data_IF_035670532930
#
_entry.id   IF_035670532930
#
_cell.length_a   1.000
_cell.length_b   1.000
_cell.length_c   1.000
_cell.angle_alpha   90.00
_cell.angle_beta   90.00
_cell.angle_gamma   90.00
#
_symmetry.space_group_name_H-M   'P 1'
#
loop_
_entity.id
_entity.type
_entity.pdbx_description
1 polymer ?
#
# COMPACT_ATOMS: atom_id res chain seq x y z
N UNK A 1 16.15 3.92 2.43
CA UNK A 1 16.17 3.65 1.25
C UNK A 1 14.65 3.79 0.93
N UNK A 2 13.39 3.97 0.96
CA UNK A 2 12.20 4.37 0.97
C UNK A 2 11.96 6.15 1.08
N UNK A 3 12.76 6.88 2.06
CA UNK A 3 12.74 7.50 2.55
C UNK A 3 13.53 8.68 1.17
N UNK A 4 14.03 8.51 0.14
CA UNK A 4 14.55 8.92 -1.04
C UNK A 4 13.07 9.33 -1.73
N UNK A 5 12.27 8.29 -1.32
CA UNK A 5 10.49 8.68 -2.23
C UNK A 5 9.63 9.90 -1.64
N UNK A 6 10.01 10.07 -0.44
CA UNK A 6 9.36 10.94 0.54
C UNK A 6 8.42 12.45 -0.53
N UNK A 7 9.16 12.84 -1.73
CA UNK A 7 8.63 13.85 -2.76
C UNK A 7 7.69 13.38 -3.63
N UNK A 8 7.47 11.59 -3.57
CA UNK A 8 6.21 11.01 -4.41
C UNK A 8 5.06 10.59 -3.55
N UNK A 9 5.34 10.81 -2.18
CA UNK A 9 4.23 10.68 -0.87
C UNK A 9 4.65 11.23 0.61
N UNK A 10 3.86 12.17 0.45
CA UNK A 10 4.66 13.18 1.96
C UNK A 10 3.99 12.76 3.07
N UNK A 11 2.92 12.16 2.67
CA UNK A 11 1.42 12.15 3.63
C UNK A 11 1.78 11.03 4.65
N UNK A 12 2.49 9.69 4.32
CA UNK A 12 2.56 8.46 4.95
C UNK A 12 3.83 7.46 4.62
N UNK A 13 3.89 7.04 5.55
CA UNK A 13 5.44 6.11 5.33
C UNK A 13 4.81 4.64 5.82
N UNK A 14 4.79 3.49 4.90
CA UNK A 14 4.82 2.09 5.47
C UNK A 14 6.16 1.39 4.57
N UNK A 15 6.20 0.36 5.67
CA UNK A 15 6.81 -0.98 5.59
C UNK A 15 6.50 -1.96 5.96
N UNK A 16 6.61 -2.93 5.06
CA UNK A 16 6.58 -4.72 5.85
C UNK A 16 7.76 -5.39 5.30
N UNK A 17 8.36 -5.94 6.20
CA UNK A 17 9.36 -7.40 6.53
C UNK A 17 8.17 -8.56 6.78
N UNK A 18 8.38 -9.73 5.95
CA UNK A 18 8.43 -11.14 5.64
C UNK A 18 8.82 -11.85 6.51
N UNK A 19 8.19 -13.07 8.08
CA UNK A 19 9.24 -13.24 8.78
C UNK A 19 10.18 -14.13 8.94
N UNK A 20 10.77 -14.61 7.31
CA UNK A 20 12.17 -14.98 7.27
C UNK A 20 12.75 -13.69 7.12
N UNK A 21 12.59 -12.51 6.93
CA UNK A 21 13.52 -11.17 6.80
C UNK A 21 14.09 -11.24 5.54
N UNK A 22 13.76 -12.06 4.95
CA UNK A 22 14.26 -12.24 3.51
C UNK A 22 13.82 -11.29 2.61
N UNK A 23 12.13 -10.40 2.46
CA UNK A 23 11.77 -9.42 1.56
C UNK A 23 11.22 -8.83 2.57
N UNK A 24 11.02 -7.42 1.59
CA UNK A 24 10.17 -6.19 2.40
C UNK A 24 9.85 -5.55 1.11
N UNK A 25 8.77 -5.02 1.79
CA UNK A 25 8.00 -3.64 0.89
C UNK A 25 8.19 -2.51 1.49
N UNK A 26 7.85 -1.65 0.84
CA UNK A 26 7.76 -0.21 1.52
C UNK A 26 7.42 0.56 0.51
N UNK A 27 6.73 1.35 1.20
CA UNK A 27 5.84 2.01 0.31
C UNK A 27 5.60 3.88 1.05
N UNK A 28 5.87 4.70 0.11
CA UNK A 28 5.17 6.51 0.49
C UNK A 28 3.67 6.61 0.10
N UNK A 29 3.15 7.36 0.55
CA UNK A 29 1.56 7.39 0.19
C UNK A 29 1.50 9.03 0.12
N UNK A 30 0.95 9.39 -1.01
CA UNK A 30 0.04 10.78 -1.31
C UNK A 30 -1.29 9.92 -1.28
N UNK A 31 -2.08 10.49 -0.33
CA UNK A 31 -3.20 9.99 0.04
C UNK A 31 -4.78 10.68 -0.46
N UNK A 32 -5.25 10.52 -1.90
CA UNK A 32 -5.91 11.22 -2.64
C UNK A 32 -7.00 9.86 -2.60
N UNK A 33 -7.37 8.99 -2.48
CA UNK A 33 -8.35 8.01 -2.27
C UNK A 33 -8.77 7.29 -0.85
N UNK A 34 -9.42 7.39 -0.22
CA UNK A 34 -9.68 6.50 1.19
C UNK A 34 -8.43 7.31 2.31
N UNK A 35 -8.48 8.33 3.06
CA UNK A 35 -7.50 8.78 3.72
C UNK A 35 -7.10 8.47 4.23
N UNK A 36 -7.85 7.89 5.18
CA UNK A 36 -8.03 7.27 6.71
C UNK A 36 -7.36 5.50 6.64
N UNK A 37 -7.99 4.81 6.11
CA UNK A 37 -7.60 3.26 5.61
C UNK A 37 -6.85 2.73 4.61
N UNK A 38 -6.43 3.65 3.68
CA UNK A 38 -5.55 3.80 2.73
C UNK A 38 -4.27 2.97 2.58
N UNK A 39 -3.71 2.78 4.31
CA UNK A 39 -2.08 2.82 4.19
C UNK A 39 -2.08 1.95 3.33
N UNK A 40 -0.33 1.65 3.09
CA UNK A 40 0.45 0.71 2.89
C UNK A 40 1.62 0.33 3.08
N UNK A 41 2.05 -0.94 3.41
CA UNK A 41 2.06 -2.21 2.38
C UNK A 41 0.57 -2.90 2.76
N UNK A 42 -0.20 -3.13 2.12
CA UNK A 42 -1.51 -3.31 2.82
C UNK A 42 -1.85 -4.95 2.93
N UNK A 43 -2.39 -5.48 4.00
CA UNK A 43 -2.08 -7.20 3.88
C UNK A 43 -3.73 -7.53 3.39
N UNK A 44 -3.87 -8.50 3.19
CA UNK A 44 -5.18 -9.10 2.63
C UNK A 44 -5.98 -9.78 4.46
N UNK A 45 -6.99 -9.72 4.60
CA UNK A 45 -7.59 -10.31 5.77
C UNK A 45 -6.64 -11.26 6.79
N UNK A 46 -6.01 -12.19 6.40
CA UNK A 46 -5.72 -13.32 7.73
C UNK A 46 -3.77 -13.01 7.04
N UNK A 47 -3.62 -12.15 6.21
CA UNK A 47 -1.88 -11.20 6.38
C UNK A 47 -0.81 -11.90 5.61
N UNK A 48 -1.48 -12.95 4.56
CA UNK A 48 -0.40 -14.37 3.82
C UNK A 48 -0.34 -12.93 2.63
N UNK A 49 -0.93 -12.45 2.42
CA UNK A 49 -0.52 -11.49 0.85
C UNK A 49 -0.62 -9.82 0.96
N UNK A 50 0.54 -9.51 0.92
CA UNK A 50 0.87 -7.86 0.79
C UNK A 50 1.06 -7.13 -0.52
N UNK A 51 0.56 -6.08 -0.57
CA UNK A 51 0.50 -5.20 -1.41
C UNK A 51 1.38 -3.89 -1.43
N UNK A 52 2.04 -3.51 -2.30
CA UNK A 52 2.46 -2.13 -1.82
C UNK A 52 2.07 -1.82 -3.66
N UNK A 53 1.42 -0.88 -3.55
CA UNK A 53 0.80 -0.04 -5.44
C UNK A 53 0.64 1.35 -5.42
N UNK A 54 1.21 1.54 -6.84
CA UNK A 54 1.46 3.52 -6.95
C UNK A 54 0.29 3.34 -7.93
N UNK A 55 -0.60 3.90 -8.12
CA UNK A 55 -1.20 4.29 -9.12
C UNK A 55 -3.00 4.36 -8.37
N UNK A 56 -3.90 4.58 -9.84
CA UNK A 56 -5.34 4.79 -9.18
C UNK A 56 -5.86 3.21 -10.16
N UNK A 57 -6.77 2.76 -9.31
CA UNK A 57 -8.05 1.79 -10.30
C UNK A 57 -9.32 2.07 -10.58
N UNK A 58 -9.24 3.13 -11.87
CA UNK A 58 -10.42 3.73 -12.10
C UNK A 58 -12.11 2.99 -11.91
N UNK A 59 -12.01 1.81 -12.58
CA UNK A 59 -12.77 0.79 -12.29
C UNK A 59 -13.15 0.23 -10.66
N UNK A 60 -12.40 0.22 -9.46
CA UNK A 60 -12.74 -0.54 -8.16
C UNK A 60 -13.86 -0.59 -7.63
N UNK A 61 -15.03 0.09 -7.74
CA UNK A 61 -15.88 0.63 -7.24
C UNK A 61 -17.39 -0.29 -7.92
N UNK A 62 -17.06 -0.85 -9.51
CA UNK A 62 -17.79 -1.59 -10.39
C UNK A 62 -17.15 -3.21 -10.15
N UNK A 63 -16.16 -3.02 -9.88
CA UNK A 63 -15.23 -4.61 -9.70
C UNK A 63 -15.75 -5.22 -8.25
N UNK A 64 -15.75 -4.34 -7.29
CA UNK A 64 -15.48 -4.18 -5.91
C UNK A 64 -16.92 -5.78 -5.54
N UNK A 65 -18.17 -5.28 -6.23
CA UNK A 65 -19.39 -6.16 -5.63
C UNK A 65 -19.58 -7.32 -6.13
N UNK A 66 -18.43 -7.80 -7.39
CA UNK A 66 -18.51 -8.88 -7.81
C UNK A 66 -16.85 -9.89 -7.05
N UNK A 67 -16.44 -9.30 -6.38
CA UNK A 67 -15.37 -9.94 -5.56
C UNK A 67 -15.90 -10.82 -4.10
#
# INVERSE_FOLDING_TARGET
>A
MREALTHRGPDEAGSWINPSGHVGLGHRRLSIVDLSSGQQPMPNEDQQVWIAFNGEIYNHAQLRPAL
#
